data_IF_411203667526
#
_entry.id   IF_411203667526
#
_cell.length_a   1.000
_cell.length_b   1.000
_cell.length_c   1.000
_cell.angle_alpha   90.00
_cell.angle_beta   90.00
_cell.angle_gamma   90.00
#
_symmetry.space_group_name_H-M   'P 1'
#
loop_
_entity.id
_entity.type
_entity.pdbx_description
1 polymer ?
#
# COMPACT_ATOMS: atom_id res chain seq x y z
N UNK A 1 11.26 -3.34 9.71
CA UNK A 1 9.73 -3.47 10.28
C UNK A 1 8.81 -3.35 9.63
N UNK A 2 7.95 -4.12 9.48
CA UNK A 2 6.47 -4.40 8.71
C UNK A 2 5.78 -3.76 9.65
N UNK A 3 5.09 -2.69 9.22
CA UNK A 3 3.73 -1.90 9.79
C UNK A 3 2.31 -2.76 8.94
N UNK A 4 1.87 -3.37 10.15
CA UNK A 4 0.64 -4.47 9.79
C UNK A 4 -0.87 -3.73 9.55
N UNK A 5 -1.09 -3.67 8.66
CA UNK A 5 -2.55 -2.64 8.53
C UNK A 5 -4.27 -3.63 8.21
N UNK A 6 -4.73 -3.39 8.61
CA UNK A 6 -6.27 -4.03 8.28
C UNK A 6 -7.49 -2.80 7.96
N UNK A 7 -7.74 -3.52 6.46
CA UNK A 7 -8.76 -2.53 5.93
C UNK A 7 -10.09 -2.92 6.59
N UNK A 8 -11.04 -1.98 5.73
CA UNK A 8 -12.51 -2.40 6.22
C UNK A 8 -13.16 -3.12 5.91
N UNK A 9 -12.72 -3.66 4.32
CA UNK A 9 -12.45 -5.24 3.86
C UNK A 9 -11.81 -6.12 4.88
N UNK A 10 -11.75 -6.16 5.28
CA UNK A 10 -10.75 -7.13 6.26
C UNK A 10 -9.42 -7.48 5.98
N UNK A 11 -9.12 -6.66 4.60
CA UNK A 11 -7.90 -7.49 3.95
C UNK A 11 -6.71 -6.57 5.05
N UNK A 12 -6.01 -7.59 4.86
CA UNK A 12 -4.69 -7.54 5.87
C UNK A 12 -3.68 -7.04 5.11
N UNK A 13 -2.81 -6.01 5.29
CA UNK A 13 -1.42 -5.31 4.55
C UNK A 13 -0.13 -5.40 5.19
N UNK A 14 0.63 -5.76 5.12
CA UNK A 14 2.31 -5.36 5.70
C UNK A 14 3.23 -4.35 4.44
N UNK A 15 3.43 -3.18 5.56
CA UNK A 15 4.71 -2.20 4.33
C UNK A 15 5.46 -1.68 4.87
N UNK A 16 6.42 -0.96 4.89
CA UNK A 16 7.19 -0.67 5.35
C UNK A 16 7.81 0.35 3.98
N UNK A 17 8.83 1.63 5.07
CA UNK A 17 9.40 2.49 3.66
C UNK A 17 11.17 1.73 4.02
N UNK A 18 11.64 1.58 2.25
CA UNK A 18 12.34 0.71 2.25
C UNK A 18 13.84 1.66 2.95
N UNK A 19 13.61 3.49 2.66
CA UNK A 19 15.02 4.03 3.29
C UNK A 19 14.20 5.42 4.02
N UNK A 20 15.28 6.05 4.66
CA UNK A 20 14.82 7.02 5.04
C UNK A 20 14.10 8.50 4.12
N UNK A 21 14.41 8.10 2.48
CA UNK A 21 13.82 9.13 1.72
C UNK A 21 12.10 9.09 1.69
N UNK A 22 11.62 7.91 2.48
CA UNK A 22 10.18 7.69 1.83
C UNK A 22 9.74 7.71 0.45
N UNK A 23 10.75 7.33 -0.67
CA UNK A 23 10.35 7.20 -1.65
C UNK A 23 9.43 5.96 -2.30
N UNK A 24 10.51 5.06 -1.94
CA UNK A 24 10.28 3.57 -1.96
C UNK A 24 9.33 3.15 -0.94
N UNK A 25 8.49 2.27 -0.98
CA UNK A 25 7.51 1.16 0.12
C UNK A 25 7.38 0.00 -0.39
N UNK A 26 7.79 -0.97 0.02
CA UNK A 26 7.33 -2.50 0.06
C UNK A 26 6.39 -2.65 0.42
N UNK A 27 5.38 -3.22 -0.29
CA UNK A 27 4.02 -3.63 0.75
C UNK A 27 3.87 -5.71 0.31
N UNK A 28 3.59 -6.01 1.28
CA UNK A 28 2.77 -7.34 1.22
C UNK A 28 1.49 -7.53 1.18
N UNK A 29 0.21 -8.05 0.76
CA UNK A 29 -1.07 -8.68 0.88
C UNK A 29 -0.87 -9.96 1.72
N UNK A 30 -1.61 -9.85 2.57
CA UNK A 30 -1.56 -11.51 3.53
C UNK A 30 -1.85 -12.23 2.69
N UNK A 31 -2.97 -12.34 1.91
CA UNK A 31 -3.13 -13.90 1.01
C UNK A 31 -2.29 -13.96 0.09
N UNK A 32 -0.77 -13.08 -0.16
CA UNK A 32 0.02 -13.52 -1.06
C UNK A 32 1.20 -14.06 -0.57
N UNK A 33 1.38 -15.08 0.06
CA UNK A 33 2.64 -15.36 0.26
C UNK A 33 4.04 -15.23 -0.11
N UNK A 34 4.57 -14.95 0.79
CA UNK A 34 6.58 -14.62 0.02
C UNK A 34 6.28 -13.78 -0.80
N UNK A 35 5.49 -12.75 -1.23
CA UNK A 35 5.03 -11.61 -2.29
C UNK A 35 5.59 -10.43 -1.84
N UNK A 36 6.69 -9.87 -2.26
CA UNK A 36 6.47 -8.45 -1.61
C UNK A 36 6.77 -7.62 -3.38
N UNK A 37 5.85 -6.24 -3.24
CA UNK A 37 5.78 -5.52 -4.23
C UNK A 37 6.55 -4.31 -3.97
N UNK A 38 7.51 -4.05 -4.74
CA UNK A 38 8.15 -2.78 -4.67
C UNK A 38 7.83 -1.78 -5.44
N UNK A 39 7.07 -0.92 -4.22
CA UNK A 39 6.31 0.69 -5.27
C UNK A 39 7.15 1.96 -5.03
N UNK A 40 7.31 2.42 -6.31
CA UNK A 40 7.75 4.33 -6.21
C UNK A 40 6.89 5.02 -6.18
N UNK A 41 7.21 5.86 -5.37
CA UNK A 41 6.17 6.94 -4.96
C UNK A 41 6.34 7.83 -6.53
N UNK A 42 5.08 8.57 -7.01
CA UNK A 42 4.18 9.03 -8.13
C UNK A 42 3.76 10.07 -7.49
N UNK A 43 3.41 11.27 -8.63
CA UNK A 43 2.84 12.09 -7.89
C UNK A 43 1.64 12.03 -7.85
N UNK A 44 1.46 12.85 -7.07
CA UNK A 44 -0.35 12.90 -6.27
C UNK A 44 -0.91 14.10 -5.95
N UNK A 45 -2.02 14.46 -5.77
CA UNK A 45 -2.77 15.43 -5.56
C UNK A 45 -2.73 16.06 -4.30
N UNK A 46 -2.89 14.73 -3.45
CA UNK A 46 -3.30 14.59 -1.86
C UNK A 46 -2.40 13.34 -1.17
N UNK A 47 -2.07 13.30 -0.44
CA UNK A 47 -0.86 12.48 0.18
C UNK A 47 0.39 11.98 -0.44
N UNK A 48 0.58 10.65 -0.57
CA UNK A 48 1.37 9.71 -1.31
C UNK A 48 0.74 8.74 -1.57
N UNK A 49 1.23 8.76 -3.02
CA UNK A 49 0.99 7.40 -3.81
C UNK A 49 2.14 6.89 -4.69
N UNK A 50 1.88 5.56 -4.17
CA UNK A 50 3.21 4.46 -4.78
C UNK A 50 2.58 3.64 -5.61
N UNK A 51 3.42 3.24 -6.37
CA UNK A 51 2.98 1.81 -7.44
C UNK A 51 4.07 1.54 -8.40
N UNK A 52 3.51 0.04 -8.59
CA UNK A 52 4.75 -0.69 -9.69
C UNK A 52 4.38 -1.03 -10.97
N UNK A 53 3.23 0.22 -11.64
CA UNK A 53 2.49 0.23 -12.61
C UNK A 53 1.00 -0.97 -12.38
N UNK A 54 1.10 -1.84 -11.64
CA UNK A 54 0.19 -2.78 -11.23
C UNK A 54 -0.70 -2.66 -10.04
N UNK A 55 0.04 -2.54 -8.77
CA UNK A 55 -0.64 -2.54 -7.69
C UNK A 55 -0.16 -1.00 -7.14
N UNK A 56 -1.37 -0.02 -6.43
CA UNK A 56 -1.36 1.03 -6.25
C UNK A 56 -1.54 1.21 -4.68
N UNK A 57 -0.67 1.86 -4.09
CA UNK A 57 -0.81 1.85 -2.23
C UNK A 57 -0.83 3.34 -2.13
N UNK A 58 -2.38 4.00 -1.87
CA UNK A 58 -2.31 5.54 -1.42
C UNK A 58 -2.22 5.83 -0.10
N UNK A 59 -1.27 6.44 0.31
CA UNK A 59 -1.31 7.11 1.94
C UNK A 59 -1.82 8.34 2.37
N UNK A 60 -2.70 8.67 3.46
CA UNK A 60 -3.49 9.73 3.58
C UNK A 60 -4.04 9.57 4.96
N UNK A 61 -3.13 10.56 6.30
CA UNK A 61 -3.68 10.62 7.17
C UNK A 61 -3.50 9.35 7.87
N UNK A 62 -2.57 8.46 8.07
CA UNK A 62 -2.57 7.04 8.69
C UNK A 62 -3.28 6.55 8.25
N UNK A 63 -3.92 6.23 7.08
CA UNK A 63 -4.92 5.47 6.40
C UNK A 63 -3.89 5.25 4.77
N UNK A 64 -4.65 3.81 4.55
CA UNK A 64 -3.79 2.88 3.44
C UNK A 64 -4.99 3.09 2.22
N UNK A 65 -4.91 3.12 1.04
CA UNK A 65 -5.96 2.38 -0.05
C UNK A 65 -5.03 1.55 -0.84
N UNK A 66 -5.71 0.35 -1.41
CA UNK A 66 -4.74 -0.73 -2.12
C UNK A 66 -5.52 -0.82 -2.79
N UNK A 67 -5.00 -0.90 -4.13
CA UNK A 67 -5.88 -1.22 -5.39
C UNK A 67 -5.26 -1.91 -6.24
N UNK A 68 -5.65 -2.97 -7.57
CA UNK A 68 -4.99 -2.99 -8.57
C UNK A 68 -5.03 -1.88 -9.86
N UNK A 69 -3.83 -1.29 -10.26
CA UNK A 69 -3.99 -0.30 -10.78
C UNK A 69 -4.92 -0.17 -12.37
N UNK A 70 -4.08 -1.12 -12.88
CA UNK A 70 -5.22 -1.93 -14.33
C UNK A 70 -6.34 -1.94 -14.59
N UNK A 71 -7.12 -2.68 -13.42
CA UNK A 71 -8.67 -3.04 -13.34
C UNK A 71 -9.06 -1.93 -12.11
N UNK A 72 -8.59 -1.14 -11.66
CA UNK A 72 -9.40 -0.55 -10.47
C UNK A 72 -9.98 -1.37 -9.59
N UNK A 73 -9.85 -2.61 -9.52
CA UNK A 73 -9.99 -3.64 -8.56
C UNK A 73 -9.54 -3.16 -7.10
N UNK A 74 -10.52 -2.73 -6.10
CA UNK A 74 -10.20 -2.51 -4.90
C UNK A 74 -9.89 -3.47 -4.03
N UNK A 75 -8.65 -3.60 -3.85
CA UNK A 75 -7.85 -4.72 -2.49
C UNK A 75 -8.93 -4.43 -0.77
N UNK A 76 -8.38 -3.01 -0.62
CA UNK A 76 -9.23 -2.37 0.61
C UNK A 76 -8.91 -1.27 0.55
N UNK A 77 -9.93 -0.74 1.32
CA UNK A 77 -9.92 1.00 1.99
C UNK A 77 -9.57 1.03 3.24
N UNK A 78 -9.53 2.35 3.98
CA UNK A 78 -9.31 2.69 5.42
C UNK A 78 -8.55 1.16 5.64
N UNK A 79 -7.41 1.53 5.46
CA UNK A 79 -6.34 0.29 5.66
C UNK A 79 -5.55 1.18 7.02
N UNK A 80 -5.63 0.61 7.93
CA UNK A 80 -4.79 1.41 9.24
C UNK A 80 -4.91 0.64 10.61
N UNK A 81 -4.07 0.95 11.45
CA UNK A 81 -3.61 0.05 12.39
C UNK A 81 -5.14 -0.14 13.60
N UNK A 82 -5.45 -1.14 13.58
CA UNK A 82 -6.28 -1.77 14.64
C UNK A 82 -6.81 -2.94 15.31
#
# INVERSE_FOLDING_TARGET
DWTRWTCDSKAVIEWRYIDGSKNIVDLRLKDEDDVVHHLEQEPAAVGAFYSDGRLGFHLENDEGLVYWVETDDLIGRGCKAR
#
